data_IF_768903948106
#
_entry.id   IF_768903948106
#
_cell.length_a   1.000
_cell.length_b   1.000
_cell.length_c   1.000
_cell.angle_alpha   90.00
_cell.angle_beta   90.00
_cell.angle_gamma   90.00
#
_symmetry.space_group_name_H-M   'P 1'
#
loop_
_entity.id
_entity.type
_entity.pdbx_description
1 polymer ?
#
# COMPACT_ATOMS: atom_id res chain seq x y z
N UNK A 1 19.40 41.77 17.98
CA UNK A 1 18.40 42.30 17.43
C UNK A 1 17.68 41.81 16.18
N UNK A 2 17.08 41.06 16.19
CA UNK A 2 16.93 39.44 14.88
C UNK A 2 16.14 40.25 13.67
N UNK A 3 15.81 39.10 13.11
CA UNK A 3 15.17 38.98 11.85
C UNK A 3 16.00 38.11 10.81
N UNK A 4 16.34 37.00 10.37
CA UNK A 4 15.37 35.61 10.46
C UNK A 4 14.71 35.78 9.00
N UNK A 5 15.25 35.42 7.80
CA UNK A 5 15.11 35.14 6.63
C UNK A 5 15.35 34.11 5.98
N UNK A 6 14.76 32.89 6.61
CA UNK A 6 14.82 31.66 6.05
C UNK A 6 14.16 31.26 4.99
N UNK A 7 14.07 31.61 3.73
CA UNK A 7 13.87 31.03 2.52
C UNK A 7 13.97 29.52 2.38
N UNK A 8 13.15 28.86 3.10
CA UNK A 8 13.07 27.66 3.23
C UNK A 8 12.29 27.07 1.79
N UNK A 9 12.84 27.46 0.65
CA UNK A 9 12.13 26.75 -0.15
C UNK A 9 11.43 25.67 0.07
N UNK A 10 10.12 25.18 -0.40
CA UNK A 10 9.50 23.88 -0.22
C UNK A 10 10.22 22.91 -0.95
N UNK A 11 11.40 22.57 -1.06
CA UNK A 11 11.71 21.31 -2.01
C UNK A 11 11.14 20.47 -1.17
N UNK A 12 10.04 19.65 -1.98
CA UNK A 12 9.58 18.56 -1.73
C UNK A 12 10.64 17.15 -1.20
N UNK A 13 11.99 17.31 -1.11
CA UNK A 13 13.34 16.42 -0.91
C UNK A 13 12.73 15.63 0.64
N UNK A 14 11.85 14.55 0.33
CA UNK A 14 11.72 13.32 1.22
C UNK A 14 10.53 13.09 1.50
N UNK A 15 9.26 13.39 0.29
CA UNK A 15 8.19 12.72 0.54
C UNK A 15 8.50 11.64 -0.31
N UNK A 16 7.81 10.29 0.35
CA UNK A 16 7.37 9.27 -0.41
C UNK A 16 6.30 8.84 -1.09
N UNK A 17 6.41 8.75 -2.08
CA UNK A 17 5.45 8.22 -3.29
C UNK A 17 5.29 6.48 -3.09
N UNK A 18 4.13 6.46 -3.10
CA UNK A 18 3.83 4.92 -2.18
C UNK A 18 2.08 4.20 -3.07
N UNK A 19 2.18 3.34 -3.90
CA UNK A 19 1.04 2.83 -4.53
C UNK A 19 0.69 1.67 -3.95
N UNK A 20 -0.34 1.57 -3.25
CA UNK A 20 -1.29 0.37 -2.59
C UNK A 20 -1.57 -0.78 -4.03
N UNK A 21 -1.26 -1.55 -3.89
CA UNK A 21 -1.65 -2.92 -5.01
C UNK A 21 -2.81 -3.03 -4.45
N UNK A 22 -4.27 -2.91 -5.67
CA UNK A 22 -5.83 -3.54 -5.26
C UNK A 22 -5.35 -4.92 -6.25
N UNK A 23 -4.67 -4.88 -6.94
CA UNK A 23 -4.54 -6.56 -8.27
C UNK A 23 -3.46 -7.02 -8.30
N UNK A 24 -3.22 -7.81 -9.17
CA UNK A 24 -1.74 -8.46 -9.28
C UNK A 24 -0.73 -8.13 -9.71
N UNK A 25 -0.43 -6.31 -9.80
CA UNK A 25 -0.10 -5.40 -10.60
C UNK A 25 1.19 -4.94 -9.85
N UNK A 26 1.82 -6.17 -9.40
CA UNK A 26 3.17 -5.31 -8.44
C UNK A 26 4.04 -4.69 -9.02
N UNK A 27 4.41 -5.21 -10.21
CA UNK A 27 5.42 -4.80 -11.38
C UNK A 27 5.44 -3.48 -11.07
N UNK A 28 4.27 -2.77 -11.93
CA UNK A 28 3.65 -1.31 -11.91
C UNK A 28 4.12 -0.64 -10.76
N UNK A 29 3.63 -1.25 -9.84
CA UNK A 29 3.77 -0.31 -8.17
C UNK A 29 5.17 -0.13 -8.21
N UNK A 30 6.27 -1.45 -8.17
CA UNK A 30 7.34 -1.37 -8.12
C UNK A 30 8.14 -0.69 -8.89
N UNK A 31 7.91 -0.52 -9.76
CA UNK A 31 9.11 0.46 -11.17
C UNK A 31 8.53 1.69 -11.10
N UNK A 32 6.99 2.60 -10.58
CA UNK A 32 6.83 3.64 -10.18
C UNK A 32 7.23 4.28 -8.64
N UNK A 33 7.64 3.79 -7.87
CA UNK A 33 8.30 3.77 -6.90
C UNK A 33 9.69 3.89 -6.81
N UNK A 34 10.39 2.57 -7.41
CA UNK A 34 12.01 3.05 -8.01
C UNK A 34 12.23 4.16 -8.94
N UNK A 35 10.96 5.10 -9.51
CA UNK A 35 11.26 6.67 -9.73
C UNK A 35 10.56 7.39 -8.85
N UNK A 36 9.73 7.24 -7.95
CA UNK A 36 9.01 7.90 -6.75
C UNK A 36 8.54 8.96 -7.79
N UNK A 37 7.47 8.28 -8.68
CA UNK A 37 6.01 8.73 -9.23
C UNK A 37 5.36 8.11 -10.21
N UNK A 38 3.97 8.25 -10.44
CA UNK A 38 3.07 7.42 -11.72
C UNK A 38 4.13 7.38 -12.54
N UNK A 39 4.92 6.60 -13.03
CA UNK A 39 5.30 7.40 -14.34
C UNK A 39 5.37 6.11 -15.39
N UNK A 40 4.52 5.15 -14.84
CA UNK A 40 4.20 3.92 -15.36
C UNK A 40 2.67 3.24 -15.65
N UNK A 41 1.95 3.36 -16.48
CA UNK A 41 0.74 1.99 -15.72
C UNK A 41 1.16 0.94 -16.17
N UNK A 42 -0.16 -0.09 -16.31
CA UNK A 42 0.03 -1.64 -16.63
C UNK A 42 -0.18 -1.24 -18.20
N UNK A 43 -1.12 -0.42 -18.97
CA UNK A 43 -0.73 -0.73 -20.34
C UNK A 43 0.71 -0.69 -20.63
N UNK A 44 1.51 0.71 -20.36
CA UNK A 44 3.00 1.27 -20.73
C UNK A 44 3.58 -0.12 -20.67
N UNK A 45 3.65 -0.83 -19.12
CA UNK A 45 4.33 -2.11 -19.00
C UNK A 45 3.62 -3.50 -20.03
N UNK A 46 2.33 -3.21 -20.24
CA UNK A 46 1.89 -4.40 -20.98
C UNK A 46 2.48 -4.12 -22.76
N UNK A 47 2.75 -3.00 -22.95
CA UNK A 47 3.03 -2.41 -24.54
C UNK A 47 4.42 -2.47 -24.31
N UNK A 48 5.51 -2.49 -23.43
CA UNK A 48 6.93 -2.95 -23.10
C UNK A 48 7.23 -4.83 -23.91
N UNK A 49 6.27 -5.14 -22.51
CA UNK A 49 6.23 -6.74 -22.57
C UNK A 49 5.57 -7.44 -24.36
N UNK A 50 4.94 -6.55 -24.86
CA UNK A 50 4.39 -7.05 -26.31
C UNK A 50 5.85 -6.71 -27.16
N UNK A 51 6.36 -5.57 -27.04
CA UNK A 51 7.43 -5.50 -28.15
C UNK A 51 8.44 -6.32 -27.45
N UNK A 52 9.04 -6.50 -26.56
CA UNK A 52 9.98 -7.58 -25.99
C UNK A 52 10.02 -9.31 -26.85
N UNK A 53 8.53 -9.26 -26.74
CA UNK A 53 7.60 -10.76 -27.40
C UNK A 53 8.01 -10.77 -28.67
N UNK A 54 7.92 -9.38 -29.61
CA UNK A 54 7.76 -9.08 -31.13
C UNK A 54 9.16 -9.41 -30.99
N UNK A 55 9.89 -8.86 -30.47
CA UNK A 55 11.69 -8.61 -30.57
C UNK A 55 12.56 -10.11 -31.03
N UNK A 56 12.04 -10.75 -29.61
CA UNK A 56 12.62 -12.21 -29.27
C UNK A 56 12.20 -13.05 -30.44
N UNK A 57 10.96 -13.43 -30.97
CA UNK A 57 10.50 -13.92 -32.05
C UNK A 57 11.06 -13.41 -33.16
N UNK A 58 11.78 -12.26 -33.46
CA UNK A 58 12.17 -11.79 -34.35
C UNK A 58 13.43 -12.49 -34.86
N UNK A 59 14.27 -12.23 -33.51
CA UNK A 59 15.65 -12.95 -33.57
C UNK A 59 15.24 -14.69 -33.43
N UNK A 60 14.84 -15.28 -33.50
CA UNK A 60 14.83 -16.53 -33.72
C UNK A 60 14.11 -16.97 -34.97
N UNK A 61 13.26 -15.96 -35.65
CA UNK A 61 12.81 -16.44 -37.08
C UNK A 61 14.36 -16.14 -37.95
N UNK A 62 15.55 -15.34 -37.38
CA UNK A 62 16.84 -14.96 -38.34
C UNK A 62 17.90 -16.39 -38.08
N UNK A 63 17.09 -17.07 -36.68
CA UNK A 63 18.27 -18.15 -36.64
C UNK A 63 18.16 -19.61 -36.91
N UNK A 64 16.55 -19.93 -36.90
CA UNK A 64 16.22 -21.19 -37.27
C UNK A 64 16.20 -21.67 -38.53
N UNK A 65 16.66 -22.41 -39.61
CA UNK A 65 16.61 -22.93 -41.09
C UNK A 65 15.94 -24.38 -40.71
N UNK A 66 15.37 -24.96 -39.54
CA UNK A 66 14.63 -26.01 -39.31
C UNK A 66 13.23 -26.22 -38.50
N UNK A 67 12.94 -26.86 -38.85
CA UNK A 67 11.40 -27.51 -38.41
C UNK A 67 10.52 -27.49 -36.38
N UNK A 68 12.11 -26.50 -36.12
CA UNK A 68 11.81 -26.45 -34.65
C UNK A 68 11.15 -25.39 -33.99
N UNK A 69 9.95 -25.73 -33.42
CA UNK A 69 9.18 -24.34 -33.02
C UNK A 69 9.63 -23.82 -31.73
N UNK A 70 10.32 -22.78 -31.51
CA UNK A 70 10.61 -22.97 -30.28
C UNK A 70 9.55 -22.48 -29.08
N UNK A 71 8.92 -22.69 -27.88
CA UNK A 71 8.29 -22.65 -27.05
C UNK A 71 8.42 -20.81 -26.63
N UNK A 72 7.44 -20.17 -27.37
CA UNK A 72 7.40 -18.33 -27.66
C UNK A 72 7.18 -18.16 -25.99
N UNK A 73 8.12 -17.35 -25.53
CA UNK A 73 7.90 -16.13 -24.64
C UNK A 73 7.49 -15.63 -24.14
N UNK A 74 6.71 -15.63 -23.41
CA UNK A 74 5.57 -14.50 -22.45
C UNK A 74 6.46 -13.83 -21.81
N UNK A 75 6.22 -12.46 -21.61
CA UNK A 75 6.85 -11.67 -21.16
C UNK A 75 5.70 -10.96 -19.96
N UNK A 76 4.82 -11.70 -20.07
CA UNK A 76 3.33 -11.53 -19.01
C UNK A 76 2.62 -12.49 -18.95
N UNK A 77 2.47 -12.75 -17.88
CA UNK A 77 1.58 -14.05 -17.67
C UNK A 77 -0.29 -13.25 -17.71
N UNK A 78 -1.24 -14.61 -17.55
CA UNK A 78 -2.41 -13.96 -17.60
C UNK A 78 -2.83 -13.78 -16.47
N UNK A 79 -2.08 -13.94 -15.38
CA UNK A 79 -2.29 -13.25 -13.52
C UNK A 79 -1.75 -11.67 -13.82
N UNK A 80 -0.96 -11.22 -14.99
CA UNK A 80 -0.38 -9.64 -14.34
C UNK A 80 0.70 -9.93 -14.07
N UNK A 81 1.32 -11.25 -13.97
CA UNK A 81 2.81 -10.72 -13.45
C UNK A 81 3.68 -10.77 -14.69
N UNK A 82 4.99 -9.86 -14.76
CA UNK A 82 5.83 -8.80 -15.40
C UNK A 82 7.19 -9.72 -15.51
N UNK A 83 7.96 -10.35 -16.04
CA UNK A 83 9.04 -10.71 -16.25
C UNK A 83 10.02 -9.34 -15.99
N UNK A 84 11.20 -9.96 -15.33
CA UNK A 84 12.44 -8.78 -15.07
C UNK A 84 12.93 -8.30 -16.08
N UNK A 85 12.61 -8.83 -17.50
CA UNK A 85 13.13 -8.25 -18.94
C UNK A 85 11.94 -6.85 -19.00
N UNK A 86 10.78 -6.89 -18.96
CA UNK A 86 9.90 -5.81 -19.02
C UNK A 86 10.54 -4.86 -17.68
N UNK A 87 10.78 -5.30 -16.68
CA UNK A 87 11.29 -3.89 -15.57
C UNK A 87 12.70 -3.54 -15.86
N UNK A 88 13.73 -4.05 -16.34
CA UNK A 88 14.76 -3.89 -17.54
C UNK A 88 14.43 -2.72 -18.14
N UNK A 89 13.50 -3.32 -19.42
CA UNK A 89 13.47 -2.30 -20.59
C UNK A 89 12.75 -0.64 -19.28
N UNK A 90 11.74 -0.72 -19.21
CA UNK A 90 11.08 0.42 -18.10
C UNK A 90 12.27 0.85 -17.74
N UNK A 91 13.26 0.30 -16.76
CA UNK A 91 14.27 1.40 -16.29
C UNK A 91 15.29 1.91 -16.85
N UNK A 92 15.59 1.30 -18.26
CA UNK A 92 16.57 1.34 -19.25
C UNK A 92 16.04 3.07 -19.55
N UNK A 93 15.01 2.99 -20.01
CA UNK A 93 14.45 4.28 -20.57
C UNK A 93 15.17 5.61 -19.84
N UNK A 94 15.37 5.46 -18.98
CA UNK A 94 14.95 6.30 -17.62
C UNK A 94 16.96 6.34 -17.23
N UNK A 95 17.77 5.83 -18.31
CA UNK A 95 18.78 5.32 -17.61
C UNK A 95 19.91 4.79 -16.45
N UNK A 96 18.61 3.78 -15.75
CA UNK A 96 18.36 3.46 -14.64
C UNK A 96 18.99 1.58 -15.17
N UNK A 97 20.02 1.22 -14.57
CA UNK A 97 20.09 -0.27 -14.54
C UNK A 97 19.77 -1.03 -14.11
N UNK A 98 19.19 -2.40 -14.34
CA UNK A 98 18.82 -3.51 -13.26
C UNK A 98 20.34 -4.69 -13.01
N UNK A 99 20.71 -4.67 -12.25
CA UNK A 99 22.12 -5.89 -11.97
C UNK A 99 21.65 -6.65 -11.03
N UNK A 100 21.38 -8.23 -11.29
CA UNK A 100 21.34 -9.12 -10.46
C UNK A 100 22.64 -8.56 -9.53
N UNK A 101 21.86 -9.23 -7.82
CA UNK A 101 22.55 -8.63 -6.86
C UNK A 101 23.80 -10.12 -6.54
N UNK A 102 23.75 -11.34 -7.06
CA UNK A 102 24.69 -12.10 -7.30
C UNK A 102 25.96 -12.11 -8.54
N UNK A 103 26.08 -10.84 -9.41
CA UNK A 103 26.57 -10.50 -10.76
C UNK A 103 27.84 -10.15 -9.90
N UNK A 104 29.07 -10.30 -10.32
CA UNK A 104 30.34 -9.48 -9.88
C UNK A 104 30.33 -8.29 -10.00
N UNK A 105 29.21 -7.28 -10.89
CA UNK A 105 29.18 -5.69 -11.03
C UNK A 105 28.43 -5.41 -9.07
N UNK A 106 27.65 -6.67 -8.55
CA UNK A 106 27.22 -5.92 -7.68
C UNK A 106 27.56 -6.49 -6.29
N UNK A 107 28.90 -6.76 -6.60
CA UNK A 107 29.79 -7.16 -5.47
C UNK A 107 30.14 -6.23 -4.21
N UNK A 108 30.42 -5.13 -4.52
CA UNK A 108 30.50 -3.92 -3.99
C UNK A 108 28.96 -3.90 -2.43
N UNK A 109 27.91 -4.31 -3.38
CA UNK A 109 26.95 -4.01 -2.93
C UNK A 109 26.23 -4.60 -2.06
N UNK A 110 26.91 -5.98 -2.16
CA UNK A 110 26.97 -7.05 -1.39
C UNK A 110 27.63 -7.48 0.42
N UNK A 111 28.50 -6.64 0.03
CA UNK A 111 29.36 -6.11 1.11
C UNK A 111 28.94 -4.38 2.23
N UNK A 112 28.58 -3.59 1.13
CA UNK A 112 27.98 -2.07 2.03
C UNK A 112 26.60 -2.05 0.86
N UNK A 113 25.60 -2.39 1.31
CA UNK A 113 24.49 -2.11 0.82
C UNK A 113 23.92 -0.77 0.81
N UNK A 114 24.15 -0.50 1.74
CA UNK A 114 24.03 1.48 2.65
C UNK A 114 24.08 2.05 1.11
N UNK A 115 25.19 2.06 0.42
CA UNK A 115 26.02 2.87 0.00
C UNK A 115 25.44 2.71 -1.89
N UNK A 116 24.06 2.23 -1.77
CA UNK A 116 23.28 1.86 -2.94
C UNK A 116 22.26 2.79 -3.03
N UNK A 117 21.24 2.56 -4.01
CA UNK A 117 20.05 4.00 -3.65
C UNK A 117 18.60 3.21 -3.95
N UNK A 118 18.67 1.64 -4.65
CA UNK A 118 17.35 1.30 -4.90
C UNK A 118 17.50 -0.66 -4.94
N UNK A 119 16.80 -1.22 -4.49
CA UNK A 119 17.03 -2.99 -5.04
C UNK A 119 15.57 -2.99 -5.23
N UNK A 120 15.51 -3.97 -6.22
CA UNK A 120 14.16 -4.96 -7.02
C UNK A 120 14.07 -6.30 -6.21
N UNK A 121 12.77 -6.61 -5.58
CA UNK A 121 13.19 -8.01 -5.16
C UNK A 121 11.58 -8.23 -5.75
N UNK A 122 12.35 -9.79 -5.85
CA UNK A 122 10.91 -10.91 -6.54
C UNK A 122 11.10 -12.62 -6.02
N UNK A 123 9.61 -13.10 -5.08
CA UNK A 123 9.65 -14.33 -5.19
C UNK A 123 8.27 -14.24 -5.77
N UNK A 124 8.21 -15.33 -6.28
CA UNK A 124 6.50 -16.87 -6.55
C UNK A 124 5.35 -15.07 -6.50
N UNK A 125 5.65 -14.59 -7.82
CA UNK A 125 5.15 -13.29 -8.69
C UNK A 125 4.93 -12.24 -8.27
N UNK A 126 5.46 -11.73 -7.34
CA UNK A 126 5.37 -10.55 -6.53
C UNK A 126 6.81 -10.05 -6.51
N UNK A 127 6.46 -8.43 -7.26
CA UNK A 127 7.79 -7.75 -7.13
C UNK A 127 7.52 -6.83 -5.91
N UNK A 128 8.81 -5.92 -5.03
CA UNK A 128 8.61 -5.04 -4.61
C UNK A 128 9.98 -4.18 -4.21
N UNK A 129 10.17 -3.05 -3.98
CA UNK A 129 11.12 -2.24 -3.82
C UNK A 129 11.69 -1.80 -2.38
N UNK A 130 12.95 -1.88 -2.37
CA UNK A 130 13.31 -1.29 -1.15
C UNK A 130 14.44 0.08 -1.69
N UNK A 131 14.09 1.62 -1.08
CA UNK A 131 15.01 2.43 -2.00
C UNK A 131 15.27 3.46 -0.79
N UNK A 132 16.31 4.04 -0.90
CA UNK A 132 16.63 5.43 0.03
C UNK A 132 16.01 6.83 -0.39
N UNK A 133 15.62 7.17 0.04
CA UNK A 133 14.81 8.66 -0.08
C UNK A 133 15.83 9.56 1.03
N UNK A 134 16.08 10.27 0.70
CA UNK A 134 16.55 11.50 1.36
C UNK A 134 17.69 10.98 2.40
N UNK A 135 17.98 9.84 2.06
CA UNK A 135 19.40 9.33 2.96
C UNK A 135 18.59 8.22 3.70
N UNK A 136 17.77 7.71 3.84
CA UNK A 136 16.78 7.08 4.88
C UNK A 136 16.54 5.65 3.99
N UNK A 137 16.31 4.35 4.51
CA UNK A 137 15.78 3.23 3.66
C UNK A 137 14.37 3.00 4.14
N UNK A 138 13.73 2.41 3.00
CA UNK A 138 12.15 2.25 2.92
C UNK A 138 12.03 0.96 2.02
N UNK A 139 10.97 0.38 2.80
CA UNK A 139 10.36 -1.17 1.81
C UNK A 139 9.61 -0.57 1.39
N UNK A 140 9.11 -0.78 -0.20
CA UNK A 140 7.65 -0.48 -0.18
C UNK A 140 7.23 -1.49 -1.27
N UNK A 141 7.03 -1.95 -0.27
CA UNK A 141 5.85 -3.32 -0.69
C UNK A 141 4.52 -2.86 -0.98
N UNK A 142 4.18 -3.02 -2.20
CA UNK A 142 2.74 -2.56 -2.61
C UNK A 142 1.96 -3.09 -2.07
N UNK A 143 1.92 -4.38 -1.33
CA UNK A 143 1.01 -5.08 0.13
C UNK A 143 0.91 -4.10 1.26
N UNK A 144 1.58 -3.48 1.37
CA UNK A 144 1.39 -2.48 2.60
C UNK A 144 0.68 -1.22 2.74
N UNK A 145 -0.15 -0.51 3.54
CA UNK A 145 -0.64 0.24 3.32
C UNK A 145 0.39 2.02 3.46
N UNK A 146 1.56 1.84 3.67
CA UNK A 146 2.10 2.56 3.83
C UNK A 146 3.95 2.07 3.39
N UNK A 147 4.87 2.55 3.30
CA UNK A 147 6.51 2.22 3.19
C UNK A 147 6.95 2.05 4.51
N UNK A 148 7.48 1.06 5.10
CA UNK A 148 8.14 0.70 6.37
C UNK A 148 9.21 1.15 6.36
N UNK A 149 9.76 1.99 7.45
CA UNK A 149 11.41 2.61 7.83
C UNK A 149 12.25 1.15 7.70
N UNK A 150 13.46 1.69 6.87
CA UNK A 150 14.05 0.27 7.29
C UNK A 150 15.35 0.78 7.77
N UNK A 151 15.74 0.61 8.78
CA UNK A 151 17.25 1.17 9.77
C UNK A 151 18.55 0.41 8.90
N UNK A 152 19.32 1.47 8.31
CA UNK A 152 20.52 1.03 7.82
C UNK A 152 21.31 -0.06 7.86
N UNK A 153 20.81 -0.44 9.26
CA UNK A 153 21.85 -1.30 10.16
C UNK A 153 21.13 -2.58 10.12
N UNK A 154 20.01 -2.19 9.70
CA UNK A 154 18.54 -3.38 9.53
C UNK A 154 19.25 -3.69 8.23
N UNK A 155 19.22 -2.94 6.99
CA UNK A 155 19.01 -3.61 5.87
C UNK A 155 19.85 -5.09 5.27
N UNK A 156 21.08 -4.79 5.54
CA UNK A 156 21.75 -6.16 5.17
C UNK A 156 21.22 -7.22 5.88
N UNK A 157 20.67 -7.51 6.94
CA UNK A 157 20.47 -8.43 7.44
C UNK A 157 18.99 -8.50 7.09
N UNK A 158 17.88 -7.63 6.68
CA UNK A 158 17.31 -7.71 6.05
C UNK A 158 16.95 -8.19 4.58
N UNK A 159 18.15 -7.50 4.16
CA UNK A 159 18.12 -8.67 2.29
C UNK A 159 18.94 -9.66 2.22
N UNK A 160 19.87 -10.24 3.55
CA UNK A 160 20.36 -11.84 4.06
C UNK A 160 19.25 -12.87 4.10
N UNK A 161 17.98 -11.99 5.26
CA UNK A 161 16.87 -12.59 5.12
C UNK A 161 16.05 -13.16 3.59
N UNK A 162 15.76 -11.99 2.88
CA UNK A 162 15.30 -12.43 1.49
C UNK A 162 15.70 -13.60 0.91
N UNK A 163 17.51 -13.07 0.75
CA UNK A 163 18.25 -13.92 -0.13
C UNK A 163 17.54 -15.49 0.50
N UNK A 164 17.74 -15.82 1.79
CA UNK A 164 17.48 -16.88 2.61
C UNK A 164 16.23 -17.69 2.49
N UNK A 165 15.15 -16.74 2.44
CA UNK A 165 13.86 -17.27 1.87
C UNK A 165 13.74 -17.84 0.19
N UNK A 166 15.11 -17.40 -0.52
CA UNK A 166 14.92 -17.59 -2.38
C UNK A 166 14.37 -16.40 -3.12
N UNK A 167 14.51 -15.19 -2.22
CA UNK A 167 14.19 -14.13 -3.02
C UNK A 167 15.51 -13.66 -4.05
N UNK A 168 15.00 -13.27 -5.29
CA UNK A 168 15.85 -12.93 -6.31
C UNK A 168 15.56 -11.48 -6.14
N UNK A 169 17.26 -10.73 -5.81
CA UNK A 169 17.36 -9.53 -5.47
C UNK A 169 18.22 -8.82 -6.71
N UNK A 170 17.56 -7.75 -7.18
CA UNK A 170 18.39 -6.91 -7.86
C UNK A 170 19.00 -5.53 -7.83
N UNK A 171 19.65 -5.18 -7.80
CA UNK A 171 20.20 -3.64 -7.22
C UNK A 171 19.94 -2.46 -8.55
N UNK A 172 19.39 -1.78 -8.38
CA UNK A 172 19.36 -0.74 -9.15
C UNK A 172 20.54 0.59 -8.99
N UNK A 173 21.01 0.75 -10.32
CA UNK A 173 21.98 2.13 -10.24
C UNK A 173 21.91 2.89 -11.43
N UNK A 174 21.83 4.27 -11.36
CA UNK A 174 22.04 4.85 -12.75
C UNK A 174 21.88 6.51 -12.06
N UNK A 175 20.57 7.45 -13.12
CA UNK A 175 20.31 8.38 -12.44
C UNK A 175 18.98 8.35 -12.24
N UNK A 176 18.94 8.71 -10.92
CA UNK A 176 17.74 8.73 -10.03
C UNK A 176 16.74 9.73 -10.47
N UNK A 177 15.34 10.59 -10.97
CA UNK A 177 14.95 11.25 -10.62
C UNK A 177 14.70 12.12 -9.55
N UNK A 178 15.15 13.43 -9.32
CA UNK A 178 15.76 14.28 -8.53
C UNK A 178 14.27 14.84 -7.96
N UNK A 179 13.67 15.39 -9.38
CA UNK A 179 12.34 16.10 -9.20
C UNK A 179 11.24 15.10 -9.08
N UNK A 180 10.40 15.03 -7.52
CA UNK A 180 9.14 14.69 -7.97
C UNK A 180 7.94 15.33 -8.69
N UNK A 181 7.39 14.83 -9.82
CA UNK A 181 6.12 15.30 -10.04
C UNK A 181 5.13 15.49 -9.17
N UNK A 182 5.57 16.25 -7.93
CA UNK A 182 4.03 16.89 -7.13
C UNK A 182 3.31 18.08 -8.07
N UNK A 183 2.49 17.92 -9.06
CA UNK A 183 1.40 18.89 -9.86
C UNK A 183 0.73 19.38 -9.16
N UNK A 184 0.21 20.73 -8.08
CA UNK A 184 -0.38 20.74 -7.07
C UNK A 184 -1.71 20.36 -7.10
N UNK A 185 -2.19 19.53 -8.51
CA UNK A 185 -3.40 19.11 -8.44
C UNK A 185 -3.70 18.17 -8.74
N UNK A 186 -2.86 17.18 -8.78
CA UNK A 186 -2.96 15.48 -8.89
C UNK A 186 -2.86 14.18 -7.74
N UNK A 187 -2.70 15.38 -6.71
CA UNK A 187 -2.45 14.53 -5.23
C UNK A 187 -3.97 13.08 -5.19
N UNK A 188 -5.01 13.54 -6.30
CA UNK A 188 -6.38 12.25 -5.83
C UNK A 188 -5.96 11.87 -7.56
N UNK A 189 -5.24 11.19 -8.26
CA UNK A 189 -5.45 10.68 -8.98
C UNK A 189 -5.95 9.41 -9.41
N UNK A 190 -5.85 8.99 -8.45
CA UNK A 190 -5.95 7.48 -8.28
C UNK A 190 -4.62 6.70 -8.37
N UNK A 191 -3.77 6.90 -8.92
CA UNK A 191 -2.53 5.91 -9.06
C UNK A 191 -1.89 6.01 -8.21
N UNK A 192 -1.78 6.77 -7.20
CA UNK A 192 -0.54 6.71 -5.66
C UNK A 192 -1.02 7.35 -4.78
N UNK A 193 -0.33 7.31 -3.31
CA UNK A 193 -0.49 8.27 -2.54
C UNK A 193 1.27 8.91 -2.45
N UNK A 194 1.27 10.72 -1.68
CA UNK A 194 2.46 11.16 -1.38
C UNK A 194 2.79 10.86 0.32
N UNK A 195 3.81 10.27 0.51
CA UNK A 195 3.53 10.48 2.35
C UNK A 195 4.75 11.12 2.82
N UNK A 196 4.33 12.14 4.25
CA UNK A 196 5.56 12.35 4.96
C UNK A 196 6.30 10.89 5.39
N UNK A 197 7.14 10.92 5.84
CA UNK A 197 8.17 9.83 6.38
C UNK A 197 7.29 9.52 7.79
N UNK A 198 7.26 10.42 8.54
CA UNK A 198 6.77 10.53 10.07
C UNK A 198 4.75 9.38 9.71
N UNK A 199 3.89 9.72 8.93
CA UNK A 199 2.90 9.83 8.35
C UNK A 199 2.67 8.30 8.18
N UNK A 200 4.34 8.20 7.03
CA UNK A 200 4.09 6.40 6.72
C UNK A 200 4.03 5.83 8.17
N UNK A 201 5.07 6.24 8.84
CA UNK A 201 5.14 5.38 10.69
C UNK A 201 4.08 5.60 11.15
N UNK A 202 3.17 6.48 11.15
CA UNK A 202 1.64 6.19 11.73
C UNK A 202 1.14 5.66 11.61
N UNK A 203 0.87 5.27 9.93
CA UNK A 203 -0.14 4.22 9.26
C UNK A 203 0.54 3.22 9.53
N UNK A 204 1.86 2.87 9.18
CA UNK A 204 2.34 1.40 9.87
C UNK A 204 2.20 0.43 11.01
N UNK A 205 1.90 1.78 12.13
CA UNK A 205 2.23 1.21 13.31
C UNK A 205 0.95 1.45 13.43
N UNK A 206 -0.08 1.43 12.99
CA UNK A 206 -1.94 1.53 13.59
C UNK A 206 -2.32 0.43 12.59
N UNK A 207 -1.37 0.11 11.67
CA UNK A 207 -2.17 -1.43 10.84
C UNK A 207 -1.66 -2.32 11.43
N UNK A 208 -0.33 -2.02 12.07
CA UNK A 208 0.58 -3.89 12.69
C UNK A 208 -0.21 -3.56 14.23
N UNK A 209 -0.94 -2.56 15.02
CA UNK A 209 -1.68 -2.76 15.75
C UNK A 209 -2.98 -3.22 15.87
N UNK A 210 -3.68 -3.45 14.68
CA UNK A 210 -5.22 -3.91 14.02
C UNK A 210 -5.06 -5.44 14.26
N UNK A 211 -3.58 -5.48 13.34
CA UNK A 211 -3.38 -7.54 13.72
C UNK A 211 -3.08 -8.01 14.55
N UNK A 212 -3.04 -7.31 15.35
CA UNK A 212 -2.85 -7.87 16.83
C UNK A 212 -3.79 -8.39 17.36
N UNK A 213 -5.30 -7.33 17.16
CA UNK A 213 -6.42 -7.62 18.00
C UNK A 213 -7.36 -9.12 17.80
N UNK A 214 -6.82 -9.94 17.05
CA UNK A 214 -7.57 -11.22 16.47
C UNK A 214 -7.06 -12.39 17.58
N UNK A 215 -6.17 -12.30 18.57
CA UNK A 215 -5.79 -13.16 19.37
C UNK A 215 -6.29 -13.45 20.36
N UNK A 216 -7.33 -13.41 21.06
CA UNK A 216 -7.84 -13.79 22.47
C UNK A 216 -6.95 -14.39 22.70
N UNK A 217 -6.56 -14.29 24.28
CA UNK A 217 -5.85 -15.13 25.79
C UNK A 217 -5.97 -14.07 26.84
N UNK A 218 -7.18 -14.78 27.68
CA UNK A 218 -7.30 -13.92 28.73
C UNK A 218 -6.62 -14.34 29.97
N UNK A 219 -5.10 -13.46 30.54
CA UNK A 219 -5.02 -13.12 31.36
C UNK A 219 -3.72 -12.09 31.60
N UNK A 220 -4.29 -11.02 32.57
CA UNK A 220 -3.99 -10.73 34.29
C UNK A 220 -3.08 -9.74 34.43
N UNK A 221 -3.05 -8.78 34.10
CA UNK A 221 -2.03 -7.60 35.24
C UNK A 221 -2.07 -6.02 34.60
N UNK A 222 -2.62 -5.32 35.19
CA UNK A 222 -1.80 -3.71 35.26
C UNK A 222 -2.69 -2.74 34.68
N UNK A 223 -3.55 -1.99 35.11
CA UNK A 223 -4.32 -0.96 35.73
C UNK A 223 -3.25 0.10 35.09
N UNK A 224 -3.66 1.06 33.64
CA UNK A 224 -3.29 2.13 33.62
C UNK A 224 -5.14 2.87 33.06
N UNK A 225 -5.21 3.60 33.81
CA UNK A 225 -6.55 3.94 33.67
C UNK A 225 -6.27 5.98 33.00
N UNK A 226 -7.33 6.48 32.48
CA UNK A 226 -7.60 7.75 31.63
C UNK A 226 -6.56 7.96 30.58
N UNK A 227 -7.41 8.07 29.36
CA UNK A 227 -8.52 9.31 29.26
C UNK A 227 -9.49 9.13 28.43
N UNK A 228 -10.30 7.61 27.92
CA UNK A 228 -11.05 6.98 27.13
C UNK A 228 -12.39 6.74 27.64
N UNK A 229 -13.63 7.53 27.55
CA UNK A 229 -14.89 6.91 27.35
C UNK A 229 -16.03 8.16 27.82
N UNK A 230 -16.36 9.14 27.56
CA UNK A 230 -17.10 9.55 27.59
C UNK A 230 -18.58 9.25 26.92
N UNK A 231 -18.30 8.79 25.62
CA UNK A 231 -19.65 8.49 24.98
C UNK A 231 -20.07 7.00 25.99
N UNK A 232 -18.94 6.24 26.68
CA UNK A 232 -19.06 4.51 27.09
C UNK A 232 -20.35 4.96 28.59
N UNK A 233 -19.67 5.98 28.97
CA UNK A 233 -20.26 6.52 30.42
C UNK A 233 -21.63 6.71 29.97
N UNK A 234 -21.86 7.35 29.04
CA UNK A 234 -23.22 8.31 28.46
C UNK A 234 -24.44 6.68 28.23
N UNK A 235 -23.71 5.86 27.68
CA UNK A 235 -24.25 4.70 27.13
C UNK A 235 -25.07 3.73 28.38
N UNK A 236 -23.80 3.88 29.35
CA UNK A 236 -24.27 3.05 30.34
C UNK A 236 -25.35 3.70 31.63
N UNK A 237 -24.96 4.85 31.68
CA UNK A 237 -26.35 5.99 32.06
C UNK A 237 -27.55 5.77 31.27
N UNK A 238 -27.98 6.05 30.01
CA UNK A 238 -28.84 5.51 29.75
C UNK A 238 -29.74 3.88 29.59
N UNK A 239 -28.27 2.95 29.64
CA UNK A 239 -29.11 1.71 30.03
C UNK A 239 -29.99 1.55 31.58
N UNK A 240 -29.27 2.04 31.99
CA UNK A 240 -29.46 2.70 33.82
C UNK A 240 -30.54 3.27 34.03
N UNK A 241 -31.36 4.27 32.76
CA UNK A 241 -32.44 4.72 32.83
C UNK A 241 -33.63 4.60 32.40
N UNK A 242 -33.05 3.58 31.65
CA UNK A 242 -34.45 2.70 30.59
C UNK A 242 -34.51 1.31 31.25
N UNK A 243 -33.82 0.89 32.41
CA UNK A 243 -34.40 -0.22 33.26
C UNK A 243 -35.21 0.12 34.65
N UNK A 244 -35.39 1.90 35.07
CA UNK A 244 -36.06 1.93 35.76
C UNK A 244 -37.20 2.57 35.45
N UNK A 245 -37.58 3.29 34.22
CA UNK A 245 -38.46 3.45 33.74
C UNK A 245 -39.89 2.20 33.12
N UNK A 246 -39.14 0.60 33.04
CA UNK A 246 -40.26 -0.40 32.64
C UNK A 246 -40.66 -0.84 34.07
N UNK A 247 -40.74 -0.51 34.93
CA UNK A 247 -41.07 -0.98 36.43
C UNK A 247 -42.27 0.19 37.17
N UNK A 248 -42.42 1.12 36.52
CA UNK A 248 -43.41 2.41 36.83
C UNK A 248 -44.38 2.22 36.07
N UNK A 249 -44.86 1.74 34.98
CA UNK A 249 -46.27 1.76 34.34
C UNK A 249 -47.13 1.06 34.18
N UNK A 250 -47.42 0.06 35.32
CA UNK A 250 -48.29 -1.06 35.36
C UNK A 250 -49.24 -1.05 36.37
N UNK A 251 -49.59 -0.01 37.10
CA UNK A 251 -50.54 -0.70 38.28
C UNK A 251 -50.76 1.28 38.17
N UNK A 252 -52.61 1.50 38.78
CA UNK A 252 -53.46 1.84 38.64
C UNK A 252 -53.48 2.57 37.05
N UNK A 253 -54.77 2.18 36.79
CA UNK A 253 -56.23 2.33 36.29
C UNK A 253 -57.25 1.54 36.08
N UNK A 254 -57.61 0.83 37.26
CA UNK A 254 -59.28 0.17 37.37
C UNK A 254 -59.98 0.87 38.15
N UNK A 255 -61.38 0.52 37.61
CA UNK A 255 -62.81 1.11 38.04
C UNK A 255 -63.72 2.49 37.98
N UNK A 256 -64.46 2.28 37.22
CA UNK A 256 -65.91 2.72 37.36
C UNK A 256 -66.42 3.13 36.15
N UNK A 257 -67.44 1.96 35.25
CA UNK A 257 -68.72 2.27 35.37
C UNK A 257 -69.56 3.68 34.73
N UNK A 258 -70.78 2.96 33.66
CA UNK A 258 -71.57 2.40 33.88
C UNK A 258 -72.49 3.15 32.68
N UNK A 259 -73.72 2.16 31.76
CA UNK A 259 -75.11 2.82 31.02
C UNK A 259 -74.97 3.65 30.34
N UNK A 260 -75.46 3.43 28.79
CA UNK A 260 -76.65 3.15 28.04
C UNK A 260 -76.56 4.29 26.74
N UNK A 261 -76.67 3.50 25.73
CA UNK A 261 -78.27 4.24 24.38
C UNK A 261 -77.84 5.04 23.76
N UNK A 262 -77.21 4.05 22.41
CA UNK A 262 -78.78 4.64 21.13
C UNK A 262 -78.06 5.46 20.11
N UNK A 263 -78.18 5.41 19.01
CA UNK A 263 -78.65 6.09 17.69
C UNK A 263 -77.74 6.51 16.47
N UNK A 264 -77.44 5.66 15.44
CA UNK A 264 -78.54 5.62 13.85
C UNK A 264 -77.74 7.12 13.77
N UNK A 265 -77.82 7.67 11.93
CA UNK A 265 -77.78 7.01 10.91
C UNK A 265 -77.21 7.76 10.40
N UNK A 266 -76.41 7.12 9.19
CA UNK A 266 -76.10 7.21 7.89
C UNK A 266 -75.74 8.67 6.70
N UNK A 267 -75.19 7.80 5.91
CA UNK A 267 -74.77 8.38 4.18
C UNK A 267 -73.24 9.16 4.39
N UNK A 268 -73.00 9.87 3.13
CA UNK A 268 -73.23 8.41 1.62
C UNK A 268 -72.05 9.59 0.82
N UNK A 269 -70.89 8.53 0.24
CA UNK A 269 -71.05 8.39 -1.02
C UNK A 269 -70.43 9.89 -2.38
N UNK A 270 -69.59 9.79 -3.10
CA UNK A 270 -69.38 10.33 -4.22
C UNK A 270 -68.41 11.78 -3.68
N UNK A 271 -67.30 11.55 -4.56
CA UNK A 271 -67.14 11.90 -5.81
C UNK A 271 -65.40 10.85 -5.77
#
# INVERSE_FOLDING_TARGET
MDRNTAERGASNRGMLYHEVQESKLCAVHCVNTVLQGPFFSEFDLAALASDLDLTERQMMVGSVTGDYFPEVSHNVSLDGDFSIQVLQKALEVWNLQVIPLNSPMAEPAQIDPEKESAFICHLQDHWFCIRKVNGEWYNFDSLYAAPEHLSKFYLSAYLDSLKSFGWSIFLVRGDFPKDCPMTSSEASNGYGQWLLPEDAERITKSCNSKIGDGRHQPSDSGTVVDDEDEDLKAAIAASLMESSSSSAAAVVAETAGDSKNEHETSKGKNE
#
